data_IF_088297186773
#
_entry.id   IF_088297186773
#
_cell.length_a   1.000
_cell.length_b   1.000
_cell.length_c   1.000
_cell.angle_alpha   90.00
_cell.angle_beta   90.00
_cell.angle_gamma   90.00
#
_symmetry.space_group_name_H-M   'P 1'
#
loop_
_entity.id
_entity.type
_entity.pdbx_description
1 polymer ?
#
# COMPACT_ATOMS: atom_id res chain seq x y z
N UNK A 1 2.60 -7.76 23.44
CA UNK A 1 2.00 -8.76 23.03
C UNK A 1 2.24 -9.99 23.79
N UNK A 2 1.04 -10.65 24.68
CA UNK A 2 0.80 -11.61 25.59
C UNK A 2 1.56 -12.68 25.15
N UNK A 3 2.18 -13.79 25.30
CA UNK A 3 3.27 -14.56 24.89
C UNK A 3 1.99 -15.63 24.48
N UNK A 4 2.32 -16.45 23.30
CA UNK A 4 1.40 -17.61 22.59
C UNK A 4 0.29 -17.29 21.67
N UNK A 5 0.36 -15.94 22.05
CA UNK A 5 -1.32 -15.17 21.05
C UNK A 5 -0.64 -15.00 19.98
N UNK A 6 -1.69 -15.60 18.76
CA UNK A 6 -1.62 -14.87 17.31
C UNK A 6 -2.62 -14.22 16.57
N UNK A 7 -2.41 -12.94 16.17
CA UNK A 7 -3.16 -11.96 15.82
C UNK A 7 -3.63 -11.95 14.34
N UNK A 8 -4.68 -11.18 14.28
CA UNK A 8 -4.71 -10.80 12.78
C UNK A 8 -5.05 -9.61 12.41
N UNK A 9 -4.51 -8.48 11.26
CA UNK A 9 -4.48 -7.43 10.76
C UNK A 9 -5.53 -7.51 10.11
N UNK A 10 -6.74 -6.70 9.92
CA UNK A 10 -7.81 -6.64 8.89
C UNK A 10 -8.22 -4.95 9.09
N UNK A 11 -8.81 -4.73 7.91
CA UNK A 11 -9.00 -3.44 7.10
C UNK A 11 -10.10 -3.68 6.86
N UNK A 12 -11.75 -2.38 6.66
CA UNK A 12 -12.66 -2.76 6.62
C UNK A 12 -12.38 -3.22 4.82
N UNK A 13 -11.38 -2.88 4.06
CA UNK A 13 -11.69 -3.45 2.32
C UNK A 13 -10.50 -3.59 2.61
N UNK A 14 -10.46 -4.30 1.15
CA UNK A 14 -9.20 -4.55 0.70
C UNK A 14 -7.59 -5.23 1.50
N UNK A 15 -6.81 -4.89 0.94
CA UNK A 15 -5.18 -5.30 1.43
C UNK A 15 -4.79 -4.66 3.00
N UNK A 16 -5.07 -5.05 3.95
CA UNK A 16 -4.36 -4.71 4.80
C UNK A 16 -2.83 -3.88 4.94
N UNK A 17 -2.76 -2.30 5.29
CA UNK A 17 -1.63 -1.42 5.14
C UNK A 17 -1.67 -0.80 3.87
N UNK A 18 -2.74 -0.69 3.05
CA UNK A 18 -2.68 -0.08 1.91
C UNK A 18 -3.70 0.95 1.75
N UNK A 19 -3.57 1.84 2.14
CA UNK A 19 -3.75 3.27 2.30
C UNK A 19 -5.11 3.51 3.17
N UNK A 20 -4.74 2.93 4.17
CA UNK A 20 -4.99 2.71 6.16
C UNK A 20 -4.34 2.62 6.42
N UNK A 21 -4.24 2.49 8.24
CA UNK A 21 -3.15 3.11 9.20
C UNK A 21 -2.57 1.87 9.51
N UNK A 22 -2.97 0.61 8.99
CA UNK A 22 -2.51 -0.75 9.32
C UNK A 22 -1.05 -0.94 9.11
N UNK A 23 0.01 0.05 8.35
CA UNK A 23 1.16 0.56 7.94
C UNK A 23 2.19 0.65 9.22
N UNK A 24 1.37 1.10 10.02
CA UNK A 24 2.31 1.49 11.07
C UNK A 24 2.62 0.40 12.28
N UNK A 25 1.11 -0.39 12.37
CA UNK A 25 1.34 -1.42 13.52
C UNK A 25 2.02 -2.32 12.64
N UNK A 26 2.42 -2.72 11.68
CA UNK A 26 3.23 -3.46 11.24
C UNK A 26 4.53 -3.30 11.25
N UNK A 27 5.05 -1.77 11.21
CA UNK A 27 6.45 -1.37 11.23
C UNK A 27 6.95 -1.75 13.00
N UNK A 28 5.86 -1.18 13.69
CA UNK A 28 6.10 -1.68 15.06
C UNK A 28 6.45 -3.14 15.15
N UNK A 29 5.70 -3.71 14.84
CA UNK A 29 5.84 -5.35 15.38
C UNK A 29 6.74 -5.96 14.76
N UNK A 30 7.54 -5.12 13.24
CA UNK A 30 8.74 -5.74 12.59
C UNK A 30 9.87 -5.53 13.57
N UNK A 31 10.26 -4.60 13.99
CA UNK A 31 11.14 -3.48 14.77
C UNK A 31 11.16 -4.57 15.95
N UNK A 32 10.55 -5.14 16.38
CA UNK A 32 10.60 -5.46 17.69
C UNK A 32 10.56 -7.17 17.59
N UNK A 33 10.58 -7.73 16.51
CA UNK A 33 11.16 -8.94 15.77
C UNK A 33 10.60 -10.12 15.54
N UNK A 34 9.11 -9.53 16.26
CA UNK A 34 7.77 -10.56 15.66
C UNK A 34 7.25 -11.21 14.09
N UNK A 35 7.32 -12.30 14.33
CA UNK A 35 7.29 -12.83 12.65
C UNK A 35 5.39 -12.20 11.98
N UNK A 36 5.80 -12.18 10.40
CA UNK A 36 4.54 -11.02 10.20
C UNK A 36 4.52 -12.50 8.47
N UNK A 37 3.03 -12.71 8.50
CA UNK A 37 2.60 -13.39 7.12
C UNK A 37 1.40 -12.76 6.65
N UNK A 38 2.16 -12.37 5.41
CA UNK A 38 1.22 -11.87 4.59
C UNK A 38 0.27 -12.85 4.11
N UNK A 39 -0.76 -12.56 3.72
CA UNK A 39 -2.49 -13.35 3.07
C UNK A 39 -2.74 -12.16 1.86
N UNK A 40 -2.10 -13.49 0.89
CA UNK A 40 -2.78 -12.70 -0.22
C UNK A 40 -4.29 -12.71 -0.38
N UNK A 41 -4.75 -11.82 -1.12
CA UNK A 41 -6.39 -11.41 -0.78
C UNK A 41 -6.80 -10.26 -2.06
N UNK A 42 -8.03 -9.76 -1.87
CA UNK A 42 -8.51 -8.81 -2.72
C UNK A 42 -7.87 -7.46 -2.71
N UNK A 43 -7.55 -6.91 -3.61
CA UNK A 43 -7.51 -5.56 -4.08
C UNK A 43 -7.54 -4.62 -5.09
N UNK A 44 -8.27 -4.00 -4.96
CA UNK A 44 -8.93 -2.66 -5.56
C UNK A 44 -8.03 -1.84 -6.73
N UNK A 45 -6.65 -2.09 -6.36
CA UNK A 45 -5.95 -1.45 -7.19
C UNK A 45 -5.21 -2.43 -8.15
N UNK A 46 -4.89 -3.82 -7.68
CA UNK A 46 -4.51 -5.35 -8.79
C UNK A 46 -5.67 -5.09 -9.48
N UNK A 47 -7.09 -5.62 -9.08
CA UNK A 47 -8.60 -5.61 -9.86
C UNK A 47 -8.72 -4.18 -11.26
N UNK A 48 -8.57 -2.99 -10.72
CA UNK A 48 -8.49 -1.67 -11.78
C UNK A 48 -7.14 -2.36 -12.89
N UNK A 49 -5.85 -2.34 -12.38
CA UNK A 49 -5.29 -2.68 -13.01
C UNK A 49 -5.43 -3.47 -14.06
N UNK A 50 -5.70 -4.64 -13.76
CA UNK A 50 -5.95 -6.12 -14.38
C UNK A 50 -7.16 -5.64 -15.75
N UNK A 51 -8.08 -5.03 -15.08
CA UNK A 51 -9.25 -4.68 -16.41
C UNK A 51 -8.26 -3.22 -17.63
N UNK A 52 -8.04 -2.22 -16.67
CA UNK A 52 -7.36 -1.13 -17.39
C UNK A 52 -7.48 -1.00 -19.16
N UNK A 53 -6.89 -2.16 -19.33
CA UNK A 53 -6.49 -2.45 -20.78
C UNK A 53 -4.79 -1.77 -21.13
N UNK A 54 -4.54 -0.92 -20.07
CA UNK A 54 -3.16 -0.61 -19.83
C UNK A 54 -1.89 -1.17 -19.54
N UNK A 55 -0.91 -1.27 -20.31
CA UNK A 55 0.46 -1.83 -20.04
C UNK A 55 0.89 -1.50 -18.28
N UNK A 56 0.45 -2.19 -17.44
CA UNK A 56 0.32 -1.94 -15.92
C UNK A 56 1.76 -2.17 -15.04
N UNK A 57 2.59 -2.55 -15.88
CA UNK A 57 4.05 -2.21 -15.51
C UNK A 57 5.10 -1.47 -16.39
N UNK A 58 5.77 -0.66 -15.59
CA UNK A 58 5.57 -0.16 -14.19
C UNK A 58 4.05 0.59 -14.25
N UNK A 59 4.18 0.57 -12.73
CA UNK A 59 2.78 1.26 -12.27
C UNK A 59 3.20 2.26 -10.98
N UNK A 60 2.78 3.38 -10.81
CA UNK A 60 3.23 3.79 -9.25
C UNK A 60 1.60 4.24 -9.01
N UNK A 61 1.51 3.67 -7.65
CA UNK A 61 0.40 3.74 -7.16
C UNK A 61 0.87 5.00 -5.90
N UNK A 62 0.12 6.82 -5.84
CA UNK A 62 0.29 7.82 -5.06
C UNK A 62 -0.34 7.79 -3.34
N UNK A 63 -1.71 6.65 -3.71
CA UNK A 63 -2.60 6.74 -2.51
C UNK A 63 -3.59 8.02 -3.11
N UNK A 64 -4.21 8.90 -2.37
CA UNK A 64 -5.65 9.35 -2.42
C UNK A 64 -5.45 11.34 -2.87
N UNK A 65 -5.58 12.27 -3.27
CA UNK A 65 -5.25 13.23 -3.58
C UNK A 65 -5.69 14.11 -2.34
N UNK A 66 -4.90 14.87 -1.96
CA UNK A 66 -5.50 15.86 -0.64
C UNK A 66 -7.30 16.30 -0.98
N UNK A 67 -7.75 16.67 -0.06
CA UNK A 67 -9.15 17.14 0.73
C UNK A 67 -8.99 18.30 0.12
N UNK A 68 -7.82 19.13 0.25
CA UNK A 68 -7.61 20.64 0.57
C UNK A 68 -8.16 21.64 -0.76
N UNK A 69 -8.94 22.37 -1.03
CA UNK A 69 -8.29 23.59 -2.20
C UNK A 69 -6.91 23.85 -2.25
N UNK A 70 -6.25 23.45 -3.37
CA UNK A 70 -5.28 24.60 -3.65
C UNK A 70 -4.27 23.69 -3.79
N UNK A 71 -3.78 22.60 -3.03
CA UNK A 71 -2.62 21.86 -2.93
C UNK A 71 -3.44 20.88 -3.96
N UNK A 72 -2.91 20.66 -5.33
CA UNK A 72 -2.98 19.52 -6.14
C UNK A 72 -1.87 19.57 -7.06
N UNK A 73 -0.95 19.27 -6.50
CA UNK A 73 0.52 18.74 -6.74
C UNK A 73 0.97 17.53 -5.92
N UNK A 74 0.76 16.42 -6.72
CA UNK A 74 1.66 15.13 -6.92
C UNK A 74 2.61 15.47 -7.28
N UNK A 75 3.80 16.16 -6.49
CA UNK A 75 4.98 16.04 -6.83
C UNK A 75 5.82 15.11 -7.62
N UNK A 76 5.97 14.65 -8.67
CA UNK A 76 6.22 14.13 -9.16
C UNK A 76 7.91 14.39 -9.84
N UNK A 77 8.55 13.95 -8.74
CA UNK A 77 9.67 13.44 -9.16
C UNK A 77 10.38 13.01 -10.00
N UNK A 78 10.40 13.86 -11.46
CA UNK A 78 10.97 13.19 -12.99
C UNK A 78 11.67 12.15 -12.81
N UNK A 79 11.53 11.32 -13.34
CA UNK A 79 12.81 10.04 -13.64
C UNK A 79 13.12 10.57 -15.14
N UNK A 80 14.26 11.69 -15.14
CA UNK A 80 14.90 11.56 -16.54
C UNK A 80 16.08 10.41 -16.50
N UNK A 81 15.82 9.61 -17.45
CA UNK A 81 17.00 9.34 -18.32
C UNK A 81 16.91 7.21 -17.55
N UNK A 82 16.97 7.05 -18.22
CA UNK A 82 17.72 5.55 -19.14
C UNK A 82 17.47 5.08 -20.40
N UNK A 83 17.83 5.55 -21.46
CA UNK A 83 18.36 4.81 -22.65
C UNK A 83 18.98 4.04 -22.20
N UNK A 84 18.71 2.44 -22.69
CA UNK A 84 19.28 2.02 -23.27
C UNK A 84 19.40 1.11 -24.61
#
# INVERSE_FOLDING_TARGET
>A
MKEGKTFALVSDAGTPGISDPGSHLIRVVREKGFKISPIPGPSALTALLGISGWQANPFLFLGFLSEKKGKKEINSTNGKNSKV
#
